data_IF_878081615101
#
_entry.id   IF_878081615101
#
_cell.length_a   1.000
_cell.length_b   1.000
_cell.length_c   1.000
_cell.angle_alpha   90.00
_cell.angle_beta   90.00
_cell.angle_gamma   90.00
#
_symmetry.space_group_name_H-M   'P 1'
#
loop_
_entity.id
_entity.type
_entity.pdbx_description
1 polymer ?
#
# COMPACT_ATOMS: atom_id res chain seq x y z
N UNK A 1 -56.39 49.07 11.89
CA UNK A 1 -55.49 48.33 12.48
C UNK A 1 -55.72 47.45 12.21
N UNK A 2 -54.65 46.90 10.98
CA UNK A 2 -54.18 45.81 10.37
C UNK A 2 -52.76 45.10 10.52
N UNK A 3 -52.78 44.15 11.04
CA UNK A 3 -51.80 43.22 11.35
C UNK A 3 -50.94 41.86 10.75
N UNK A 4 -49.99 42.78 9.95
CA UNK A 4 -49.16 41.76 8.96
C UNK A 4 -48.25 40.61 9.26
N UNK A 5 -48.93 39.90 9.45
CA UNK A 5 -48.08 38.47 9.89
C UNK A 5 -47.12 37.76 9.19
N UNK A 6 -45.68 38.90 9.11
CA UNK A 6 -44.41 37.83 8.69
C UNK A 6 -44.34 36.28 9.17
N UNK A 7 -44.24 35.49 8.01
CA UNK A 7 -43.45 34.08 8.04
C UNK A 7 -42.57 34.23 7.62
N UNK A 8 -41.58 34.12 9.30
CA UNK A 8 -40.28 33.31 8.21
C UNK A 8 -40.05 32.06 8.38
N UNK A 9 -40.03 31.24 7.11
CA UNK A 9 -39.39 29.99 6.84
C UNK A 9 -38.23 29.66 7.22
N UNK A 10 -38.00 28.74 8.30
CA UNK A 10 -36.24 28.63 8.47
C UNK A 10 -36.26 27.28 7.73
N UNK A 11 -35.20 27.30 6.52
CA UNK A 11 -34.83 26.38 5.74
C UNK A 11 -33.86 25.81 6.17
N UNK A 12 -33.56 24.32 6.80
CA UNK A 12 -32.63 24.17 7.64
C UNK A 12 -31.85 23.23 6.65
N UNK A 13 -30.71 23.42 6.24
CA UNK A 13 -29.63 22.92 5.19
C UNK A 13 -29.21 21.44 5.78
N UNK A 14 -29.85 20.60 6.08
CA UNK A 14 -28.75 19.25 6.66
C UNK A 14 -27.79 19.05 5.74
N UNK A 15 -26.78 19.52 6.15
CA UNK A 15 -25.36 18.88 5.42
C UNK A 15 -25.09 17.28 5.26
N UNK A 16 -25.64 16.36 4.56
CA UNK A 16 -24.75 15.18 4.83
C UNK A 16 -23.41 14.99 4.83
N UNK A 17 -22.87 14.70 6.22
CA UNK A 17 -21.07 14.76 5.78
C UNK A 17 -21.48 12.88 5.89
N UNK A 18 -20.76 12.67 4.42
CA UNK A 18 -20.52 11.66 4.38
C UNK A 18 -19.05 11.10 4.58
N UNK A 19 -19.04 10.09 5.63
CA UNK A 19 -18.05 10.19 6.63
C UNK A 19 -17.28 9.06 5.37
N UNK A 20 -15.67 9.80 5.24
CA UNK A 20 -15.08 8.87 4.16
C UNK A 20 -14.71 7.41 5.25
N UNK A 21 -14.95 6.22 5.28
CA UNK A 21 -14.23 5.80 5.51
C UNK A 21 -12.65 4.97 5.31
N UNK A 22 -12.28 4.52 6.01
CA UNK A 22 -10.58 4.58 5.63
C UNK A 22 -10.90 3.50 4.63
N UNK A 23 -9.84 3.41 3.42
CA UNK A 23 -10.17 2.15 2.44
C UNK A 23 -9.77 0.93 3.73
N UNK A 24 -10.00 -0.26 2.67
CA UNK A 24 -10.17 -1.98 3.35
C UNK A 24 -10.28 -2.85 2.36
N UNK A 25 -9.36 -3.91 2.94
CA UNK A 25 -9.04 -5.08 1.74
C UNK A 25 -8.99 -6.33 2.66
N UNK A 26 -9.09 -7.15 1.84
CA UNK A 26 -9.01 -8.41 2.79
C UNK A 26 -8.21 -8.86 1.58
N UNK A 27 -6.60 -9.15 2.61
CA UNK A 27 -5.72 -10.67 1.68
C UNK A 27 -6.00 -12.05 1.94
N UNK A 28 -6.03 -12.65 1.42
CA UNK A 28 -5.83 -14.20 1.77
C UNK A 28 -4.86 -14.59 0.93
N UNK A 29 -4.04 -14.83 2.19
CA UNK A 29 -2.00 -15.03 1.33
C UNK A 29 -2.21 -16.47 1.01
N UNK A 30 -1.07 -16.99 -0.37
CA UNK A 30 -1.62 -18.37 -0.55
C UNK A 30 -0.90 -19.84 0.43
N UNK A 31 -0.93 -20.44 0.70
CA UNK A 31 -0.62 -21.88 1.37
C UNK A 31 0.97 -21.94 1.21
N UNK A 32 1.61 -21.89 0.53
CA UNK A 32 2.85 -21.25 0.13
C UNK A 32 2.76 -19.80 -0.34
N UNK A 33 2.84 -19.08 0.67
CA UNK A 33 2.99 -17.71 0.92
C UNK A 33 4.39 -16.94 0.10
N UNK A 34 5.32 -17.64 -0.19
CA UNK A 34 6.77 -17.03 -0.17
C UNK A 34 6.69 -17.44 -1.99
N UNK A 35 6.04 -16.51 -3.17
CA UNK A 35 5.90 -16.69 -4.52
C UNK A 35 6.95 -17.01 -5.04
N UNK A 36 8.06 -16.67 -4.79
CA UNK A 36 9.40 -16.51 -5.68
C UNK A 36 10.45 -17.55 -4.55
N UNK A 37 10.16 -18.01 -3.29
CA UNK A 37 10.87 -18.60 -2.34
C UNK A 37 11.37 -17.41 -1.27
N UNK A 38 12.22 -17.68 -0.12
CA UNK A 38 12.89 -16.71 0.59
C UNK A 38 14.00 -17.67 1.07
N UNK A 39 14.41 -16.76 2.09
CA UNK A 39 15.74 -17.25 2.75
C UNK A 39 15.66 -17.17 4.47
N UNK A 40 15.53 -18.35 5.60
CA UNK A 40 15.72 -18.52 6.58
C UNK A 40 16.86 -17.62 7.12
N UNK A 41 16.53 -17.01 7.97
CA UNK A 41 18.40 -16.19 8.68
C UNK A 41 17.33 -15.79 10.28
N UNK A 42 18.75 -15.37 10.89
CA UNK A 42 18.61 -14.45 12.47
C UNK A 42 18.60 -13.44 11.79
N UNK A 43 17.42 -12.44 12.51
CA UNK A 43 17.58 -10.90 12.91
C UNK A 43 17.70 -10.44 14.11
N UNK A 44 18.29 -9.13 14.63
CA UNK A 44 18.61 -8.48 15.54
C UNK A 44 18.10 -6.96 15.65
N UNK A 45 17.00 -7.33 15.90
CA UNK A 45 16.46 -5.89 16.66
C UNK A 45 15.75 -5.21 17.74
N UNK A 46 16.62 -4.20 18.53
CA UNK A 46 16.72 -3.81 19.88
C UNK A 46 17.30 -4.82 20.57
N UNK A 47 16.49 -5.57 21.52
CA UNK A 47 17.62 -6.33 22.66
C UNK A 47 17.06 -8.10 21.77
N UNK A 48 16.75 -8.14 20.79
CA UNK A 48 16.28 -9.47 20.59
C UNK A 48 16.68 -9.94 19.62
N UNK A 49 17.06 -11.28 19.18
CA UNK A 49 17.27 -12.26 18.02
C UNK A 49 16.16 -12.99 17.56
N UNK A 50 15.37 -12.93 16.25
CA UNK A 50 14.52 -13.38 15.89
C UNK A 50 15.00 -14.02 14.46
N UNK A 51 14.27 -15.66 14.44
CA UNK A 51 14.47 -16.23 13.40
C UNK A 51 13.16 -16.25 12.28
N UNK A 52 13.81 -15.77 11.18
CA UNK A 52 12.56 -15.40 10.24
C UNK A 52 12.65 -15.99 8.68
N UNK A 53 11.84 -16.16 7.93
CA UNK A 53 11.70 -16.14 6.60
C UNK A 53 11.64 -15.29 6.10
N UNK A 54 12.78 -14.44 4.94
CA UNK A 54 12.78 -13.35 4.58
C UNK A 54 12.04 -13.73 2.97
N UNK A 55 11.24 -13.16 2.48
CA UNK A 55 10.78 -13.11 1.31
C UNK A 55 9.87 -12.48 0.77
N UNK A 56 9.04 -12.58 -0.53
CA UNK A 56 7.94 -12.04 -0.72
C UNK A 56 6.98 -12.74 -0.54
N UNK A 57 5.57 -12.17 -0.13
CA UNK A 57 4.59 -13.08 0.13
C UNK A 57 3.56 -12.63 -0.78
N UNK A 58 2.68 -14.20 -1.17
CA UNK A 58 1.79 -14.07 -2.29
C UNK A 58 0.40 -14.32 -1.66
N UNK A 59 -0.71 -13.34 -2.39
CA UNK A 59 -1.90 -14.12 -2.16
C UNK A 59 -3.04 -13.04 -2.83
N UNK A 60 -4.31 -13.09 -2.74
CA UNK A 60 -5.70 -12.22 -3.55
C UNK A 60 -6.12 -11.60 -2.31
N UNK A 61 -7.04 -11.07 -3.53
CA UNK A 61 -7.50 -9.44 -2.63
C UNK A 61 -9.23 -10.36 -3.32
N UNK A 62 -9.97 -9.48 -1.81
CA UNK A 62 -11.52 -9.78 -1.86
C UNK A 62 -11.58 -8.75 -0.69
N UNK A 63 -12.95 -8.16 -1.03
CA UNK A 63 -13.77 -7.36 -0.14
C UNK A 63 -13.38 -5.71 0.04
N UNK A 64 -13.21 -5.46 -1.40
CA UNK A 64 -12.20 -4.18 -1.49
C UNK A 64 -13.08 -3.15 -0.97
N UNK A 65 -12.99 -2.11 0.24
CA UNK A 65 -13.93 -0.83 -0.21
C UNK A 65 -12.97 0.20 0.51
N UNK A 66 -13.64 1.31 -0.15
CA UNK A 66 -12.71 2.74 -0.50
C UNK A 66 -11.66 2.85 -1.36
N UNK A 67 -11.06 1.04 -2.08
CA UNK A 67 -10.20 1.53 -3.08
C UNK A 67 -10.64 -0.15 -4.24
N UNK A 68 -10.52 0.51 -5.43
CA UNK A 68 -10.70 -0.56 -6.86
C UNK A 68 -9.29 -1.51 -7.08
N UNK A 69 -9.45 -2.58 -7.57
CA UNK A 69 -8.55 -3.82 -7.67
C UNK A 69 -8.20 -3.01 -8.75
N UNK A 70 -8.27 -2.28 -9.60
CA UNK A 70 -6.78 -1.86 -10.22
C UNK A 70 -5.84 -0.43 -9.44
N UNK A 71 -5.84 -0.38 -8.48
CA UNK A 71 -5.06 0.35 -7.26
C UNK A 71 -3.99 -0.54 -7.03
N UNK A 72 -4.07 -2.06 -7.36
CA UNK A 72 -2.98 -3.02 -7.08
C UNK A 72 -2.22 -3.42 -8.48
N UNK A 73 -1.11 -3.25 -8.34
CA UNK A 73 -0.09 -3.70 -9.80
C UNK A 73 -0.89 -4.63 -10.38
N UNK A 74 -1.00 -5.91 -10.07
CA UNK A 74 -1.79 -6.95 -10.51
C UNK A 74 -2.98 -7.28 -10.25
N UNK A 75 -3.70 -6.30 -9.75
CA UNK A 75 -5.07 -6.44 -9.64
C UNK A 75 -5.44 -7.20 -8.27
N UNK A 76 -6.90 -7.61 -8.16
CA UNK A 76 -7.30 -8.60 -7.27
C UNK A 76 -6.80 -10.04 -7.46
N UNK A 77 -6.54 -10.47 -8.41
CA UNK A 77 -6.65 -11.94 -8.65
C UNK A 77 -5.26 -12.83 -8.34
N UNK A 78 -4.03 -10.99 -8.16
CA UNK A 78 -2.44 -11.68 -7.81
C UNK A 78 -2.40 -10.67 -6.87
N UNK A 79 -1.44 -10.81 -5.68
CA UNK A 79 -0.77 -9.57 -5.06
C UNK A 79 0.17 -10.12 -4.25
N UNK A 80 0.93 -9.10 -4.59
CA UNK A 80 2.44 -9.30 -3.27
C UNK A 80 2.60 -8.33 -2.88
N UNK A 81 3.32 -8.79 -1.68
CA UNK A 81 4.05 -7.66 -0.58
C UNK A 81 4.96 -8.12 0.07
N UNK A 82 5.55 -6.98 0.95
CA UNK A 82 6.63 -7.73 1.93
C UNK A 82 6.12 -7.43 2.91
N UNK A 83 6.82 -7.88 4.49
CA UNK A 83 6.98 -7.47 5.63
C UNK A 83 6.94 -5.88 6.08
N UNK A 84 6.24 -5.15 6.94
CA UNK A 84 6.46 -3.84 6.95
C UNK A 84 6.37 -3.66 8.32
N UNK A 85 6.33 -4.36 9.46
CA UNK A 85 6.58 -4.41 10.74
C UNK A 85 7.94 -5.88 10.92
N UNK A 86 8.50 -6.42 12.35
CA UNK A 86 8.60 -7.34 13.28
C UNK A 86 8.27 -7.55 14.34
N UNK A 87 6.69 -6.88 14.52
CA UNK A 87 6.30 -7.58 15.74
C UNK A 87 5.37 -8.30 15.19
N UNK A 88 4.47 -8.24 14.90
CA UNK A 88 3.45 -9.33 14.02
C UNK A 88 3.81 -9.97 13.09
N UNK A 89 3.25 -11.29 12.58
CA UNK A 89 3.58 -12.49 12.28
C UNK A 89 1.97 -12.91 11.40
N UNK A 90 2.65 -13.44 10.22
CA UNK A 90 1.22 -13.92 9.22
C UNK A 90 2.01 -15.24 9.06
N UNK A 91 1.20 -16.50 8.00
CA UNK A 91 1.49 -17.74 7.56
C UNK A 91 0.60 -18.02 6.28
N UNK A 92 1.23 -19.34 5.35
CA UNK A 92 -0.01 -19.60 4.59
C UNK A 92 -1.11 -20.02 4.41
N UNK A 93 -2.52 -19.39 4.07
CA UNK A 93 -3.82 -19.45 4.25
C UNK A 93 -4.20 -18.75 5.20
N UNK A 94 -3.65 -17.68 5.52
CA UNK A 94 -4.37 -16.78 6.96
C UNK A 94 -5.26 -16.14 5.51
N UNK A 95 -5.98 -15.53 6.47
CA UNK A 95 -6.92 -14.39 5.79
C UNK A 95 -6.95 -13.32 6.88
N UNK A 96 -6.66 -11.74 6.55
CA UNK A 96 -6.64 -10.61 7.12
C UNK A 96 -7.13 -9.19 6.40
N UNK A 97 -7.98 -9.15 6.92
CA UNK A 97 -8.82 -7.27 6.59
C UNK A 97 -7.71 -6.50 6.81
N UNK A 98 -7.15 -5.66 5.84
CA UNK A 98 -6.38 -4.31 6.21
C UNK A 98 -6.75 -3.53 5.80
N UNK A 99 -6.59 -2.37 6.62
CA UNK A 99 -6.39 -0.49 6.05
C UNK A 99 -5.52 -0.34 5.34
N UNK A 100 -5.96 0.34 4.39
CA UNK A 100 -5.18 0.59 3.16
C UNK A 100 -4.54 1.94 3.79
N UNK A 101 -3.48 2.19 3.58
CA UNK A 101 -2.60 3.58 3.70
C UNK A 101 -1.78 3.96 2.63
N UNK A 102 -2.40 4.96 1.62
CA UNK A 102 -1.71 5.03 0.15
C UNK A 102 -0.25 5.86 0.54
N UNK A 103 -0.54 6.43 1.76
CA UNK A 103 1.18 7.61 1.75
C UNK A 103 2.14 7.13 2.71
N UNK A 104 1.79 5.15 3.28
CA UNK A 104 2.42 4.63 4.03
C UNK A 104 4.23 4.36 4.03
N UNK A 105 4.87 4.36 3.11
CA UNK A 105 6.16 4.60 2.62
C UNK A 105 7.15 5.63 3.92
N UNK A 106 8.15 5.33 4.56
CA UNK A 106 9.08 6.13 5.21
C UNK A 106 9.56 6.73 3.69
N UNK A 107 10.36 7.71 4.38
CA UNK A 107 11.85 8.36 3.08
C UNK A 107 12.37 7.16 2.60
N UNK A 108 12.99 6.81 3.74
CA UNK A 108 14.05 6.19 4.01
C UNK A 108 13.99 4.36 3.10
N UNK A 109 12.40 4.19 3.29
CA UNK A 109 12.10 2.95 2.37
C UNK A 109 12.12 3.31 0.81
N UNK A 110 11.52 4.50 0.84
CA UNK A 110 11.30 4.74 -0.68
C UNK A 110 12.92 5.02 -1.56
N UNK A 111 13.69 5.49 -0.50
CA UNK A 111 15.16 5.68 -0.86
C UNK A 111 15.58 4.23 -1.04
N UNK A 112 15.46 3.46 -0.58
CA UNK A 112 15.78 2.31 -0.46
C UNK A 112 15.13 1.22 -1.54
N UNK A 113 13.48 1.52 -1.94
CA UNK A 113 12.99 1.18 -2.97
C UNK A 113 13.01 1.76 -4.61
N UNK A 114 13.61 2.47 -4.45
CA UNK A 114 14.35 3.39 -5.59
C UNK A 114 15.35 2.84 -6.07
N UNK A 115 16.17 2.25 -5.27
CA UNK A 115 17.81 1.62 -5.11
C UNK A 115 17.83 0.40 -6.19
N UNK A 116 16.64 -0.48 -5.49
CA UNK A 116 16.46 -1.58 -5.46
C UNK A 116 15.60 -1.93 -7.20
N UNK A 117 14.96 -0.67 -7.48
CA UNK A 117 14.19 -0.50 -8.86
C UNK A 117 15.38 -0.33 -9.97
N UNK A 118 16.27 0.79 -9.53
CA UNK A 118 17.60 1.11 -10.33
C UNK A 118 18.50 0.30 -10.95
N UNK A 119 18.77 -0.81 -9.76
CA UNK A 119 19.19 -1.83 -9.95
C UNK A 119 18.92 -2.64 -10.78
N UNK A 120 17.41 -3.14 -9.90
CA UNK A 120 17.16 -4.39 -11.20
C UNK A 120 16.25 -3.51 -12.71
N UNK A 121 16.06 -2.32 -12.93
CA UNK A 121 16.14 -1.98 -13.96
C UNK A 121 16.99 -2.04 -15.11
N UNK A 122 18.01 -1.62 -14.36
CA UNK A 122 19.46 -1.59 -15.39
C UNK A 122 19.96 -3.11 -15.63
N UNK A 123 20.00 -4.20 -14.35
CA UNK A 123 20.02 -5.51 -15.02
C UNK A 123 19.17 -6.59 -16.16
N UNK A 124 17.79 -5.71 -15.81
CA UNK A 124 16.73 -6.81 -16.71
C UNK A 124 15.97 -6.11 -18.03
N UNK A 125 17.39 -4.77 -18.48
CA UNK A 125 17.24 -3.81 -19.68
C UNK A 125 15.39 -3.61 -19.29
N UNK A 126 14.71 -2.67 -18.25
CA UNK A 126 12.91 -3.06 -17.49
C UNK A 126 12.99 -1.19 -18.01
N UNK A 127 11.73 -0.55 -17.57
CA UNK A 127 11.55 0.08 -16.73
C UNK A 127 9.98 0.15 -16.16
N UNK A 128 10.46 -0.45 -15.07
CA UNK A 128 9.45 -0.55 -13.92
C UNK A 128 9.43 0.03 -12.80
N UNK A 129 8.58 1.02 -12.61
CA UNK A 129 8.32 1.73 -11.49
C UNK A 129 8.20 0.46 -10.30
N UNK A 130 7.38 -0.72 -10.60
CA UNK A 130 7.51 -1.91 -9.61
C UNK A 130 8.43 -2.88 -9.74
N UNK A 131 9.89 -2.51 -10.39
CA UNK A 131 10.62 -3.88 -9.91
C UNK A 131 11.08 -4.58 -8.59
N UNK A 132 10.89 -3.73 -7.23
CA UNK A 132 11.25 -3.96 -6.55
C UNK A 132 9.82 -5.05 -6.00
N UNK A 133 8.78 -5.25 -6.28
CA UNK A 133 7.24 -6.56 -6.58
C UNK A 133 7.90 -7.26 -7.83
N UNK A 134 8.84 -6.92 -8.23
CA UNK A 134 8.91 -8.33 -9.62
C UNK A 134 10.39 -9.16 -9.08
N UNK A 135 10.86 -9.88 -8.09
CA UNK A 135 12.15 -10.31 -8.12
C UNK A 135 12.11 -11.71 -8.90
N UNK A 136 12.98 -11.98 -9.75
CA UNK A 136 13.48 -13.28 -10.19
C UNK A 136 13.62 -14.72 -9.34
N UNK A 137 13.92 -14.12 -7.59
CA UNK A 137 14.53 -15.20 -7.00
C UNK A 137 14.21 -14.96 -5.78
N UNK A 138 14.38 -15.83 -4.71
CA UNK A 138 13.98 -15.94 -3.11
C UNK A 138 15.58 -15.01 -2.83
N UNK A 139 16.26 -15.51 -3.24
CA UNK A 139 17.66 -14.03 -3.03
C UNK A 139 17.42 -12.92 -3.09
N UNK A 140 16.73 -12.42 -4.25
CA UNK A 140 16.68 -11.33 -4.40
C UNK A 140 15.15 -10.64 -3.51
N UNK A 141 14.03 -11.28 -3.38
CA UNK A 141 12.96 -11.42 -2.39
C UNK A 141 13.57 -10.85 -1.04
N UNK A 142 14.33 -11.69 -0.42
CA UNK A 142 15.04 -11.75 0.96
C UNK A 142 15.98 -10.69 0.98
N UNK A 143 16.62 -10.23 0.15
CA UNK A 143 17.42 -8.87 -0.05
C UNK A 143 16.44 -8.09 -0.17
N UNK A 144 15.19 -7.40 -0.88
CA UNK A 144 14.62 -6.29 -0.45
C UNK A 144 13.64 -6.53 0.82
N UNK A 145 13.42 -7.62 1.63
CA UNK A 145 12.53 -7.47 2.40
C UNK A 145 13.40 -7.21 3.71
N UNK A 146 15.00 -7.67 3.72
CA UNK A 146 15.75 -7.38 4.64
C UNK A 146 16.23 -6.08 4.76
N UNK A 147 16.27 -4.94 3.40
CA UNK A 147 16.38 -3.74 3.34
C UNK A 147 15.20 -2.86 3.70
N UNK A 148 14.15 -3.32 3.72
CA UNK A 148 12.74 -2.98 4.05
C UNK A 148 12.79 -3.07 5.97
N UNK A 149 13.14 -4.00 6.22
CA UNK A 149 13.34 -3.68 7.98
C UNK A 149 14.73 -2.80 7.94
N UNK A 150 15.81 -3.09 7.70
CA UNK A 150 16.69 -1.96 8.13
C UNK A 150 16.48 -0.42 7.66
N UNK A 151 15.45 -0.36 6.85
CA UNK A 151 14.93 1.04 6.56
C UNK A 151 14.03 1.81 7.46
N UNK A 152 13.42 0.25 8.08
CA UNK A 152 12.23 0.93 9.38
C UNK A 152 13.53 1.22 10.72
N UNK A 153 14.08 0.07 11.00
CA UNK A 153 14.53 -0.31 12.38
C UNK A 153 16.02 0.26 12.10
N UNK A 154 16.69 0.62 11.64
CA UNK A 154 18.05 1.19 11.51
C UNK A 154 18.18 2.76 11.30
N UNK A 155 19.14 3.45 11.77
CA UNK A 155 19.24 5.40 11.87
C UNK A 155 20.55 5.21 11.16
N UNK A 156 21.76 4.52 12.00
CA UNK A 156 22.82 4.83 11.49
C UNK A 156 23.78 4.74 10.77
N UNK A 157 22.88 4.91 9.56
CA UNK A 157 23.50 4.18 7.91
C UNK A 157 23.24 3.26 7.42
N UNK A 158 23.39 2.22 6.33
CA UNK A 158 23.02 1.40 5.56
C UNK A 158 23.77 0.16 6.00
N UNK A 159 23.89 -0.83 7.00
CA UNK A 159 24.06 -2.04 7.82
C UNK A 159 23.74 -2.73 7.95
N UNK A 160 23.32 -3.29 7.20
CA UNK A 160 22.61 -4.60 7.52
C UNK A 160 23.33 -5.72 8.24
N UNK A 161 24.29 -5.55 8.20
CA UNK A 161 24.95 -6.79 9.24
C UNK A 161 25.77 -6.33 10.37
N UNK A 162 25.34 -4.94 10.57
CA UNK A 162 25.56 -4.41 12.54
C UNK A 162 24.87 -3.20 12.30
N UNK A 163 24.27 -2.80 13.62
CA UNK A 163 23.53 -1.68 13.59
C UNK A 163 22.44 -1.67 14.52
N UNK A 164 21.16 -0.77 14.97
CA UNK A 164 20.08 -1.17 15.62
C UNK A 164 19.20 -2.20 14.99
N UNK A 165 19.50 -2.54 13.81
CA UNK A 165 18.64 -3.39 12.96
C UNK A 165 20.04 -4.40 12.42
N UNK A 166 20.03 -5.64 12.32
CA UNK A 166 20.89 -6.40 11.22
C UNK A 166 20.26 -8.12 10.94
N UNK A 167 21.16 -8.40 10.04
CA UNK A 167 21.26 -9.89 10.07
C UNK A 167 22.04 -10.50 11.31
N UNK A 168 22.00 -11.01 11.77
CA UNK A 168 22.68 -11.83 12.70
C UNK A 168 23.62 -12.96 12.42
N UNK A 169 22.81 -13.65 11.61
CA UNK A 169 23.34 -15.42 10.81
C UNK A 169 22.43 -15.74 9.74
N UNK A 170 22.79 -16.76 8.77
CA UNK A 170 22.08 -17.23 8.18
C UNK A 170 21.79 -16.68 6.68
N UNK A 171 21.83 -15.49 6.40
CA UNK A 171 22.04 -14.93 5.34
C UNK A 171 22.15 -15.97 4.43
N UNK A 172 21.65 -16.12 3.15
CA UNK A 172 21.95 -17.08 2.00
C UNK A 172 23.29 -15.99 1.28
N UNK A 173 24.75 -16.09 0.82
CA UNK A 173 25.35 -15.75 -0.03
C UNK A 173 24.96 -14.64 -0.85
N UNK A 174 23.91 -14.98 -1.66
CA UNK A 174 23.62 -14.62 -2.89
C UNK A 174 22.56 -13.50 -2.40
N UNK A 175 22.03 -13.90 -1.25
CA UNK A 175 20.94 -12.91 -0.37
C UNK A 175 21.80 -11.62 0.09
N UNK A 176 22.88 -11.64 0.49
CA UNK A 176 23.89 -10.70 0.99
C UNK A 176 24.38 -10.12 0.05
N UNK A 177 24.54 -10.78 -1.08
CA UNK A 177 25.23 -9.74 -2.88
C UNK A 177 24.45 -9.09 -2.67
N UNK A 178 22.82 -9.47 -2.92
CA UNK A 178 22.08 -8.54 -3.84
C UNK A 178 21.64 -7.46 -2.97
N UNK A 179 21.58 -7.88 -1.62
CA UNK A 179 21.26 -6.62 -0.83
C UNK A 179 22.56 -5.75 -0.24
N UNK A 180 23.87 -5.84 -0.32
CA UNK A 180 24.99 -4.86 -0.89
C UNK A 180 25.04 -3.92 -2.19
N UNK A 181 24.28 -4.87 -2.80
CA UNK A 181 24.18 -3.99 -4.53
C UNK A 181 23.13 -3.14 -4.21
N UNK A 182 21.90 -3.01 -3.69
CA UNK A 182 20.60 -2.83 -3.26
C UNK A 182 21.21 -1.59 -2.43
N UNK A 183 21.97 -1.23 -1.38
CA UNK A 183 22.39 -0.61 -0.77
C UNK A 183 22.89 0.03 -1.17
N UNK A 184 24.13 -0.12 -1.89
CA UNK A 184 24.94 0.28 -2.62
C UNK A 184 24.63 1.21 -3.76
N UNK A 185 23.64 1.59 -3.64
CA UNK A 185 23.06 2.32 -5.32
C UNK A 185 22.33 3.44 -4.61
N UNK A 186 21.49 3.26 -3.08
CA UNK A 186 21.00 4.22 -2.69
C UNK A 186 20.84 5.66 -2.74
N UNK A 187 22.54 5.94 -2.59
CA UNK A 187 22.75 7.36 -3.11
C UNK A 187 23.24 7.46 -4.30
N UNK A 188 22.98 7.06 -5.04
CA UNK A 188 22.91 7.03 -6.56
C UNK A 188 21.74 7.15 -7.40
N UNK A 189 20.68 6.42 -7.07
CA UNK A 189 19.57 6.66 -7.30
C UNK A 189 18.73 7.33 -7.17
N UNK A 190 17.49 7.52 -7.85
CA UNK A 190 16.39 8.47 -7.13
C UNK A 190 15.41 7.70 -6.39
N UNK A 191 14.34 8.30 -5.33
CA UNK A 191 13.84 7.85 -4.48
C UNK A 191 12.77 7.62 -5.07
N UNK A 192 11.79 6.34 -4.81
CA UNK A 192 10.73 5.88 -5.37
C UNK A 192 9.37 7.09 -5.12
N UNK A 193 9.11 7.39 -5.69
CA UNK A 193 7.74 7.82 -5.60
C UNK A 193 6.74 7.54 -4.99
N UNK A 194 6.69 8.42 -3.81
CA UNK A 194 5.34 7.39 -2.86
C UNK A 194 4.28 6.92 -3.50
N UNK A 195 3.53 7.79 -4.51
CA UNK A 195 2.35 7.08 -5.22
C UNK A 195 2.51 6.10 -6.01
N UNK A 196 3.69 5.00 -5.79
CA UNK A 196 3.65 3.96 -6.48
C UNK A 196 4.26 2.61 -5.39
N UNK A 197 3.39 3.44 -3.76
CA UNK A 197 3.58 2.21 -2.82
C UNK A 197 2.49 2.48 -1.97
N UNK A 198 2.08 1.68 -1.66
CA UNK A 198 0.69 1.59 0.45
C UNK A 198 1.23 0.39 0.78
N UNK A 199 0.77 0.88 2.22
CA UNK A 199 0.85 0.23 2.98
C UNK A 199 -0.69 -0.60 3.48
N UNK A 200 -0.74 -1.71 3.94
CA UNK A 200 -1.47 -2.20 4.18
C UNK A 200 -1.38 -2.58 5.64
N UNK A 201 -2.02 -1.91 6.97
CA UNK A 201 -2.14 -2.25 8.10
C UNK A 201 -3.18 -3.07 9.34
N UNK A 202 -3.02 -3.82 10.16
CA UNK A 202 -4.44 -4.60 10.42
C UNK A 202 -3.27 -5.04 12.25
N UNK A 203 -4.26 -4.99 13.03
CA UNK A 203 -4.15 -5.38 14.27
C UNK A 203 -4.31 -6.98 14.34
N UNK A 204 -2.70 -7.64 14.73
CA UNK A 204 -2.68 -8.62 15.25
C UNK A 204 -2.46 -9.79 13.68
N UNK A 205 -1.85 -8.84 13.22
CA UNK A 205 -1.22 -9.68 11.44
C UNK A 205 -0.60 -8.54 11.22
N UNK A 206 0.73 -9.76 10.42
CA UNK A 206 1.81 -8.35 9.64
C UNK A 206 1.56 -7.40 9.03
N UNK A 207 1.70 -5.99 9.12
CA UNK A 207 1.54 -5.22 8.22
C UNK A 207 2.39 -5.29 7.31
N UNK A 208 2.46 -4.74 6.05
CA UNK A 208 2.63 -4.94 5.24
C UNK A 208 2.84 -3.78 4.49
N UNK A 209 3.52 -4.01 2.96
CA UNK A 209 3.79 -2.89 2.02
C UNK A 209 4.03 -3.66 0.24
N UNK A 210 3.11 -2.72 -0.59
CA UNK A 210 2.86 -3.07 -1.34
C UNK A 210 3.03 -2.13 -3.04
N UNK A 211 2.61 -2.76 -4.21
CA UNK A 211 2.89 -1.42 -4.76
C UNK A 211 1.47 -0.51 -5.02
N UNK A 212 1.42 0.75 -5.11
CA UNK A 212 0.01 1.48 -5.58
C UNK A 212 0.32 1.61 -7.10
N UNK A 213 -1.03 1.24 -7.72
CA UNK A 213 -1.04 2.44 -8.88
C UNK A 213 -1.65 3.72 -9.05
N UNK A 214 -0.70 4.79 -8.98
CA UNK A 214 -1.72 6.34 -9.05
C UNK A 214 -2.80 6.07 -10.05
N UNK A 215 -3.74 6.98 -9.06
CA UNK A 215 -4.78 7.37 -10.11
C UNK A 215 -4.76 7.65 -11.32
N UNK A 216 -3.59 8.78 -11.19
CA UNK A 216 -3.58 9.18 -13.09
C UNK A 216 -2.56 8.51 -14.01
N UNK A 217 -2.31 7.38 -13.66
CA UNK A 217 -1.58 6.28 -14.72
C UNK A 217 -2.86 4.98 -15.17
N UNK A 218 -3.96 4.92 -13.64
CA UNK A 218 -5.29 3.92 -13.68
C UNK A 218 -6.17 4.19 -15.04
N UNK A 219 -6.08 2.79 -16.33
CA UNK A 219 -6.87 3.35 -17.55
C UNK A 219 -8.59 3.54 -16.69
N UNK A 220 -8.73 4.51 -17.43
CA UNK A 220 -10.22 5.14 -16.98
C UNK A 220 -10.88 4.09 -17.18
N UNK A 221 -11.37 3.19 -16.05
CA UNK A 221 -12.33 2.23 -15.50
C UNK A 221 -13.99 2.83 -16.56
N UNK A 222 -14.66 2.22 -17.09
CA UNK A 222 -15.51 2.90 -17.68
C UNK A 222 -16.61 3.16 -17.30
N UNK A 223 -16.70 4.31 -16.77
CA UNK A 223 -18.42 4.66 -16.49
C UNK A 223 -18.98 4.11 -14.94
N UNK A 224 -18.25 5.40 -14.21
CA UNK A 224 -19.22 5.44 -12.80
C UNK A 224 -20.51 6.23 -13.74
N UNK A 225 -21.64 5.71 -12.90
CA UNK A 225 -22.53 6.30 -13.24
C UNK A 225 -22.53 7.70 -12.11
N UNK A 226 -22.76 8.88 -12.87
CA UNK A 226 -22.16 10.09 -12.12
C UNK A 226 -22.80 10.44 -10.87
N UNK A 227 -22.39 10.40 -9.33
CA UNK A 227 -22.74 10.72 -8.02
C UNK A 227 -24.51 11.03 -7.94
N UNK A 228 -25.05 10.48 -7.73
CA UNK A 228 -26.74 10.60 -7.45
C UNK A 228 -26.84 12.38 -7.13
N UNK A 229 -25.78 13.05 -6.37
CA UNK A 229 -25.79 14.73 -6.26
C UNK A 229 -26.33 15.72 -7.68
N UNK A 230 -25.64 14.72 -9.09
CA UNK A 230 -26.51 15.31 -10.24
C UNK A 230 -28.02 15.11 -9.99
N UNK A 231 -28.41 13.82 -9.95
CA UNK A 231 -29.76 13.02 -9.98
C UNK A 231 -30.48 14.09 -8.68
N UNK A 232 -29.85 14.35 -7.64
CA UNK A 232 -30.46 15.20 -6.57
C UNK A 232 -30.33 17.07 -7.34
N UNK A 233 -29.57 17.42 -7.86
CA UNK A 233 -29.71 18.74 -8.64
C UNK A 233 -30.98 19.15 -9.65
N UNK A 234 -30.89 17.97 -10.68
CA UNK A 234 -32.02 18.01 -11.34
C UNK A 234 -33.35 17.84 -10.84
N UNK A 235 -33.86 16.85 -9.77
CA UNK A 235 -34.85 16.65 -8.76
C UNK A 235 -35.06 17.89 -7.86
N UNK A 236 -34.40 18.65 -7.23
CA UNK A 236 -34.41 20.18 -6.93
C UNK A 236 -34.60 20.90 -7.72
N UNK A 237 -34.57 20.84 -8.91
CA UNK A 237 -34.80 21.90 -10.29
C UNK A 237 -36.31 21.25 -10.79
N UNK A 238 -36.17 20.04 -10.67
CA UNK A 238 -38.00 19.89 -11.29
C UNK A 238 -38.87 20.63 -9.57
N UNK A 239 -38.23 20.25 -8.99
CA UNK A 239 -39.33 20.59 -8.11
C UNK A 239 -39.76 22.34 -8.00
N UNK A 240 -38.82 22.57 -7.86
CA UNK A 240 -38.53 24.42 -7.98
C UNK A 240 -39.85 24.98 -9.21
N UNK A 241 -39.57 24.46 -10.21
CA UNK A 241 -40.44 24.70 -11.40
C UNK A 241 -41.86 23.97 -10.83
N UNK A 242 -42.58 23.23 -10.36
CA UNK A 242 -43.57 22.59 -9.75
C UNK A 242 -44.34 23.55 -8.82
N UNK A 243 -43.60 23.99 -7.67
CA UNK A 243 -43.76 25.12 -6.67
C UNK A 243 -44.38 26.21 -7.32
N UNK A 244 -44.06 26.62 -8.41
CA UNK A 244 -43.48 28.51 -9.26
C UNK A 244 -44.79 28.00 -9.71
N UNK A 245 -45.45 27.07 -10.52
CA UNK A 245 -46.89 26.38 -10.52
C UNK A 245 -47.88 26.49 -10.12
N UNK A 246 -47.67 26.42 -9.10
CA UNK A 246 -48.80 26.29 -7.87
C UNK A 246 -49.61 27.49 -7.44
N UNK A 247 -47.99 28.67 -7.54
CA UNK A 247 -48.99 30.25 -7.06
C UNK A 247 -48.74 30.95 -8.28
N UNK A 248 -48.78 30.61 -9.63
CA UNK A 248 -49.57 31.42 -10.91
C UNK A 248 -51.21 30.79 -10.69
#
# INVERSE_FOLDING_TARGET
MHSIKQLISFAVLATAAAACGAATVRVSFDDNIFAVGSDNMAIRYGKSTLGVAAGMFSGKLSNLNGVQASTFVLGASEFYAYCYDLDETVWGGRKVDYTVNLDGGTARTLDFLGAVNSVLNTRYGTSDPYAWLNPRSGAVAAAIQVGIWESLYDTSGWNWAAGQFGVAYGADSSTASWLNTFIGAVNTSDALDGAYVMTLVASGAQDMITGSVPARVQPLASQVPEPASLALVGLALVGLTAVRRRQS
#
